data_IF_657305159818
#
_entry.id   IF_657305159818
#
_cell.length_a   1.000
_cell.length_b   1.000
_cell.length_c   1.000
_cell.angle_alpha   90.00
_cell.angle_beta   90.00
_cell.angle_gamma   90.00
#
_symmetry.space_group_name_H-M   'P 1'
#
loop_
_entity.id
_entity.type
_entity.pdbx_description
1 polymer ?
#
# COMPACT_ATOMS: atom_id res chain seq x y z
N UNK A 1 39.33 -37.69 -34.53
CA UNK A 1 38.00 -37.45 -33.65
C UNK A 1 38.12 -36.61 -32.58
N UNK A 2 38.32 -35.65 -32.53
CA UNK A 2 38.32 -34.49 -31.64
C UNK A 2 37.82 -33.14 -32.01
N UNK A 3 37.44 -33.16 -33.18
CA UNK A 3 36.81 -31.55 -33.01
C UNK A 3 35.66 -31.03 -33.28
N UNK A 4 34.38 -32.00 -32.70
CA UNK A 4 33.34 -31.90 -32.38
C UNK A 4 32.46 -31.37 -31.68
N UNK A 5 33.18 -31.26 -30.59
CA UNK A 5 33.10 -30.62 -29.26
C UNK A 5 33.19 -28.95 -29.18
N UNK A 6 33.93 -28.58 -29.65
CA UNK A 6 34.44 -27.05 -29.81
C UNK A 6 33.10 -25.77 -30.07
N UNK A 7 32.12 -26.44 -30.85
CA UNK A 7 31.22 -25.99 -31.63
C UNK A 7 29.86 -26.01 -31.22
N UNK A 8 29.31 -27.01 -30.53
CA UNK A 8 28.39 -27.37 -29.02
C UNK A 8 28.22 -26.41 -27.88
N UNK A 9 29.50 -26.20 -27.42
CA UNK A 9 29.55 -25.06 -26.47
C UNK A 9 29.67 -23.78 -26.77
N UNK A 10 30.33 -23.45 -28.07
CA UNK A 10 29.92 -22.02 -28.58
C UNK A 10 28.42 -21.66 -28.65
N UNK A 11 27.57 -22.65 -29.01
CA UNK A 11 26.61 -22.40 -28.88
C UNK A 11 25.75 -22.08 -27.91
N UNK A 12 26.40 -23.01 -26.68
CA UNK A 12 25.75 -22.89 -25.15
C UNK A 12 25.55 -21.73 -24.55
N UNK A 13 26.76 -20.71 -25.31
CA UNK A 13 27.19 -19.54 -24.39
C UNK A 13 26.47 -18.76 -25.26
N UNK A 14 26.43 -18.65 -26.67
CA UNK A 14 25.32 -17.75 -27.11
C UNK A 14 24.25 -17.74 -26.58
N UNK A 15 23.03 -18.56 -26.25
CA UNK A 15 22.02 -18.89 -26.12
C UNK A 15 21.83 -18.23 -24.73
N UNK A 16 22.69 -18.70 -23.84
CA UNK A 16 22.68 -17.75 -22.40
C UNK A 16 22.67 -16.80 -22.11
N UNK A 17 23.54 -15.80 -22.68
CA UNK A 17 23.79 -14.65 -22.46
C UNK A 17 22.85 -13.61 -22.19
N UNK A 18 21.97 -13.53 -23.40
CA UNK A 18 20.79 -12.82 -23.35
C UNK A 18 19.80 -12.57 -21.99
N UNK A 19 19.67 -14.03 -21.55
CA UNK A 19 18.59 -14.06 -20.48
C UNK A 19 19.62 -14.09 -19.39
N UNK A 20 20.74 -14.31 -18.70
CA UNK A 20 21.48 -13.80 -17.65
C UNK A 20 21.72 -12.02 -17.02
N UNK A 21 21.47 -11.83 -19.00
CA UNK A 21 21.34 -9.76 -18.51
C UNK A 21 20.10 -9.30 -18.11
N UNK A 22 19.39 -10.02 -18.67
CA UNK A 22 17.94 -9.78 -18.00
C UNK A 22 17.83 -10.31 -16.59
N UNK A 23 18.22 -11.17 -16.16
CA UNK A 23 17.75 -11.09 -15.08
C UNK A 23 19.30 -10.23 -14.06
N UNK A 24 20.02 -10.22 -14.62
CA UNK A 24 21.14 -8.83 -13.49
C UNK A 24 19.86 -7.66 -13.59
N UNK A 25 18.98 -7.70 -14.43
CA UNK A 25 18.09 -5.92 -14.89
C UNK A 25 16.62 -6.16 -13.89
N UNK A 26 16.37 -7.55 -13.53
CA UNK A 26 15.24 -7.46 -12.69
C UNK A 26 16.01 -7.55 -11.15
N UNK A 27 16.98 -8.40 -11.05
CA UNK A 27 17.39 -8.01 -10.10
C UNK A 27 17.69 -6.54 -9.54
N UNK A 28 18.18 -5.73 -10.15
CA UNK A 28 18.40 -4.17 -10.34
C UNK A 28 17.07 -3.57 -9.65
N UNK A 29 15.85 -3.96 -10.09
CA UNK A 29 14.73 -3.36 -10.23
C UNK A 29 14.13 -3.85 -8.41
N UNK A 30 14.28 -4.46 -8.04
CA UNK A 30 13.65 -5.26 -6.23
C UNK A 30 14.73 -5.52 -5.51
N UNK A 31 15.22 -4.16 -5.30
CA UNK A 31 17.01 -3.54 -4.48
C UNK A 31 15.91 -3.93 -2.56
N UNK A 32 15.76 -4.91 -1.96
CA UNK A 32 15.38 -5.11 -0.92
C UNK A 32 16.46 -4.59 -0.03
N UNK A 33 17.68 -4.48 -0.29
CA UNK A 33 18.20 -3.45 0.87
C UNK A 33 17.82 -1.92 0.88
N UNK A 34 17.14 -1.43 -0.10
CA UNK A 34 16.29 0.10 -0.02
C UNK A 34 15.23 0.29 0.90
N UNK A 35 13.88 -1.38 0.65
CA UNK A 35 13.12 -1.08 1.62
C UNK A 35 13.58 -1.50 2.79
N UNK A 36 14.65 -2.68 3.37
CA UNK A 36 15.05 -2.72 4.57
C UNK A 36 16.61 -2.33 4.67
N UNK A 37 16.67 -1.10 5.20
CA UNK A 37 18.03 -0.88 5.22
C UNK A 37 18.84 -1.45 6.59
N UNK A 38 20.22 -1.81 6.45
CA UNK A 38 20.40 -2.19 7.31
C UNK A 38 20.95 -1.40 8.64
N UNK A 39 20.91 -0.23 8.34
CA UNK A 39 21.49 0.69 9.40
C UNK A 39 20.13 1.90 9.08
N UNK A 40 19.59 2.73 10.33
CA UNK A 40 18.51 3.51 9.76
C UNK A 40 19.21 4.59 10.04
N UNK A 41 19.52 5.74 8.89
CA UNK A 41 19.71 6.86 8.83
C UNK A 41 18.47 8.30 8.09
N UNK A 42 18.97 9.14 8.45
CA UNK A 42 17.88 10.31 7.72
C UNK A 42 18.57 11.05 6.31
N UNK A 43 19.31 9.73 5.69
CA UNK A 43 19.94 10.03 4.17
C UNK A 43 19.02 10.03 3.43
N UNK A 44 18.55 10.45 2.16
CA UNK A 44 17.36 10.36 0.88
C UNK A 44 17.97 9.69 0.08
N UNK A 45 17.37 8.41 0.28
CA UNK A 45 18.11 7.44 -0.89
C UNK A 45 16.97 6.94 -1.96
N UNK A 46 15.83 8.21 -1.95
CA UNK A 46 14.63 7.65 -2.68
C UNK A 46 14.66 9.36 -3.42
N UNK A 47 13.68 9.40 -4.65
CA UNK A 47 13.56 10.37 -5.37
C UNK A 47 12.74 11.55 -4.73
N UNK A 48 13.47 13.13 -4.83
CA UNK A 48 12.04 13.78 -3.57
C UNK A 48 10.96 13.95 -4.49
N UNK A 49 10.06 13.29 -5.55
CA UNK A 49 8.76 13.58 -5.89
C UNK A 49 8.37 12.31 -4.99
N UNK A 50 8.73 11.19 -4.79
CA UNK A 50 8.27 10.10 -4.09
C UNK A 50 7.60 10.58 -2.80
N UNK A 51 9.40 11.31 -2.19
CA UNK A 51 9.03 11.85 -1.01
C UNK A 51 8.41 12.89 -0.58
N UNK A 52 7.67 14.03 -1.32
CA UNK A 52 6.53 14.63 -1.75
C UNK A 52 5.51 14.30 -1.77
N UNK A 53 5.56 12.84 -2.47
CA UNK A 53 4.26 12.54 -2.44
C UNK A 53 3.43 11.11 -1.26
N UNK A 54 4.46 10.85 -0.58
CA UNK A 54 4.95 10.59 0.81
C UNK A 54 4.23 10.82 1.50
N UNK A 55 4.70 12.48 1.80
CA UNK A 55 4.72 13.25 2.78
C UNK A 55 3.16 13.84 2.52
N UNK A 56 2.51 14.13 1.32
CA UNK A 56 1.14 14.37 1.16
C UNK A 56 0.03 13.18 1.20
N UNK A 57 0.82 12.24 0.85
CA UNK A 57 -0.51 11.04 1.30
C UNK A 57 -0.52 10.49 2.86
N UNK A 58 0.19 10.65 3.53
CA UNK A 58 0.82 11.16 4.97
C UNK A 58 -0.10 11.85 5.55
N UNK A 59 -0.35 13.06 5.46
CA UNK A 59 -1.05 14.11 5.53
C UNK A 59 -2.38 14.10 5.30
N UNK A 60 -2.89 13.71 4.17
CA UNK A 60 -4.31 13.33 3.72
C UNK A 60 -4.89 12.16 4.37
N UNK A 61 -3.99 11.11 5.02
CA UNK A 61 -4.55 9.57 5.25
C UNK A 61 -4.41 10.11 7.25
N UNK A 62 -3.32 11.24 7.48
CA UNK A 62 -4.21 11.56 8.74
C UNK A 62 -5.27 12.22 8.97
N UNK A 63 -5.69 13.21 8.33
CA UNK A 63 -6.65 14.56 7.89
C UNK A 63 -7.63 12.86 7.91
N UNK A 64 -8.09 12.16 7.25
CA UNK A 64 -8.92 10.95 7.16
C UNK A 64 -9.27 10.44 7.82
N UNK A 65 -7.95 10.00 8.87
CA UNK A 65 -7.87 9.18 10.13
C UNK A 65 -8.63 9.92 11.53
N UNK A 66 -8.76 10.84 11.58
CA UNK A 66 -8.79 11.95 12.49
C UNK A 66 -10.67 12.26 12.45
N UNK A 67 -10.66 12.29 10.84
CA UNK A 67 -12.25 12.15 10.76
C UNK A 67 -13.14 11.00 10.82
N UNK A 68 -12.25 9.90 10.23
CA UNK A 68 -13.02 8.91 11.29
C UNK A 68 -12.48 8.26 12.72
N UNK A 69 -12.30 9.05 13.26
CA UNK A 69 -11.71 8.66 14.85
C UNK A 69 -12.67 9.75 15.60
N UNK A 70 -12.95 11.00 15.64
CA UNK A 70 -13.86 12.05 16.06
C UNK A 70 -15.29 12.25 15.34
N UNK A 71 -15.53 11.83 13.87
CA UNK A 71 -16.79 11.85 13.40
C UNK A 71 -16.98 11.20 12.37
N UNK A 72 -17.33 9.78 13.33
CA UNK A 72 -17.32 8.11 12.96
C UNK A 72 -18.49 8.41 12.02
N UNK A 73 -19.56 8.67 12.20
CA UNK A 73 -21.07 8.75 11.54
C UNK A 73 -20.61 9.57 9.76
N UNK A 74 -20.02 10.80 9.69
CA UNK A 74 -19.44 10.99 8.41
C UNK A 74 -18.79 10.59 7.75
N UNK A 75 -17.64 10.12 8.64
CA UNK A 75 -16.38 9.22 7.92
C UNK A 75 -17.13 7.83 7.01
N UNK A 76 -18.47 7.02 7.87
CA UNK A 76 -18.45 6.10 7.85
C UNK A 76 -19.84 6.16 6.40
N UNK A 77 -20.34 7.45 6.28
CA UNK A 77 -21.18 7.34 5.41
C UNK A 77 -21.26 7.91 4.60
N UNK A 78 -20.40 9.46 4.63
CA UNK A 78 -20.08 10.16 3.61
C UNK A 78 -18.57 9.90 2.98
N UNK A 79 -17.62 9.49 3.93
CA UNK A 79 -16.63 9.19 2.78
C UNK A 79 -16.28 7.92 2.39
N UNK A 80 -16.74 6.65 3.44
CA UNK A 80 -16.85 5.63 3.43
C UNK A 80 -17.93 4.78 2.50
N UNK A 81 -19.06 5.36 2.32
CA UNK A 81 -20.30 5.16 1.43
C UNK A 81 -20.77 4.09 2.24
N UNK A 82 -21.08 3.73 3.34
CA UNK A 82 -21.69 2.35 4.16
C UNK A 82 -23.45 3.37 3.85
N UNK A 83 -23.84 2.19 4.21
CA UNK A 83 -25.61 2.55 4.00
C UNK A 83 -25.82 2.67 5.69
N UNK A 84 -27.21 3.15 6.28
CA UNK A 84 -26.82 3.51 7.25
C UNK A 84 -27.86 1.38 7.88
N UNK A 85 -27.29 0.94 8.42
CA UNK A 85 -28.29 -0.27 8.74
C UNK A 85 -29.33 0.00 9.85
N UNK A 86 -30.65 -1.26 10.11
CA UNK A 86 -31.42 -0.86 10.89
C UNK A 86 -31.72 -2.14 11.67
N UNK A 87 -31.86 -1.90 12.37
CA UNK A 87 -32.19 -3.67 13.62
C UNK A 87 -32.97 -2.96 14.83
N UNK A 88 -32.84 -4.27 15.74
CA UNK A 88 -33.59 -4.20 17.13
C UNK A 88 -32.72 -5.34 17.45
N UNK A 89 -31.43 -4.82 18.73
CA UNK A 89 -31.00 -3.44 18.92
C UNK A 89 -30.75 -2.90 17.60
N UNK A 90 -30.63 -1.34 17.41
CA UNK A 90 -29.51 -0.58 16.39
C UNK A 90 -28.55 -1.12 16.30
N UNK A 91 -27.69 -1.74 15.26
CA UNK A 91 -26.61 -2.08 15.17
C UNK A 91 -25.24 -0.76 15.28
N UNK A 92 -25.91 0.23 14.66
CA UNK A 92 -25.12 1.07 14.14
C UNK A 92 -24.12 1.89 15.67
N UNK A 93 -24.81 2.16 16.89
CA UNK A 93 -23.73 2.54 17.70
C UNK A 93 -22.41 1.96 17.75
N UNK A 94 -22.58 0.95 17.31
CA UNK A 94 -21.59 -0.33 17.91
C UNK A 94 -20.32 -0.25 16.56
N UNK A 95 -20.70 -0.10 15.73
CA UNK A 95 -20.27 -0.10 13.80
C UNK A 95 -19.58 1.34 13.99
N UNK A 96 -19.97 2.17 14.56
CA UNK A 96 -19.51 3.63 14.90
C UNK A 96 -18.34 3.84 15.77
N UNK A 97 -18.95 2.77 17.12
CA UNK A 97 -17.23 2.22 17.90
C UNK A 97 -16.28 1.50 17.26
N UNK A 98 -16.39 0.53 16.49
CA UNK A 98 -15.26 -0.25 15.52
C UNK A 98 -14.81 1.25 14.57
N UNK A 99 -15.51 1.57 13.49
CA UNK A 99 -15.28 2.55 12.83
C UNK A 99 -14.38 3.49 13.35
N UNK A 100 -14.39 3.94 14.36
CA UNK A 100 -13.66 4.86 14.95
C UNK A 100 -12.30 4.47 16.01
N UNK A 101 -12.18 3.20 16.71
CA UNK A 101 -11.18 2.48 16.85
C UNK A 101 -10.27 2.35 15.43
N UNK A 102 -10.89 2.09 14.21
CA UNK A 102 -9.82 1.71 13.24
C UNK A 102 -9.59 2.86 12.99
N UNK A 103 -9.91 4.21 12.70
CA UNK A 103 -9.49 5.79 12.82
C UNK A 103 -8.41 6.00 13.27
N UNK A 104 -8.20 5.35 14.65
CA UNK A 104 -7.16 5.70 15.40
C UNK A 104 -6.24 4.76 15.26
N UNK A 105 -6.27 3.62 14.81
CA UNK A 105 -5.11 2.83 14.40
C UNK A 105 -4.47 3.25 13.43
N UNK A 106 -5.24 3.48 12.52
CA UNK A 106 -4.74 4.44 11.59
C UNK A 106 -3.96 5.42 11.63
N UNK A 107 -4.67 6.39 12.40
CA UNK A 107 -3.69 7.74 12.60
C UNK A 107 -2.45 7.37 13.83
N UNK A 108 -2.79 6.28 14.47
CA UNK A 108 -1.17 5.63 14.85
C UNK A 108 -0.14 5.28 14.14
N UNK A 109 -0.17 4.65 13.12
CA UNK A 109 0.38 4.57 11.71
C UNK A 109 0.69 5.65 10.76
N UNK A 110 0.08 6.54 11.16
CA UNK A 110 0.46 8.25 10.27
C UNK A 110 1.27 9.15 11.30
N UNK A 111 1.15 9.21 12.78
CA UNK A 111 2.36 9.48 13.37
C UNK A 111 3.79 8.29 13.28
N UNK A 112 3.55 7.19 13.18
CA UNK A 112 4.48 6.25 12.89
C UNK A 112 5.33 7.03 11.56
N UNK A 113 4.48 7.13 10.67
CA UNK A 113 5.05 7.90 9.19
C UNK A 113 5.44 8.98 9.41
N UNK A 114 5.36 9.99 10.19
CA UNK A 114 5.24 11.27 10.38
C UNK A 114 7.08 11.08 11.10
N UNK A 115 6.87 10.25 12.23
CA UNK A 115 7.96 9.97 12.83
C UNK A 115 9.69 9.72 11.36
N UNK A 116 9.08 8.73 10.87
CA UNK A 116 9.90 8.31 9.71
C UNK A 116 10.08 9.63 8.33
N UNK A 117 9.50 10.46 8.18
CA UNK A 117 9.57 11.96 7.56
C UNK A 117 10.35 12.58 7.94
N UNK A 118 10.77 12.88 9.63
CA UNK A 118 11.36 14.06 9.69
C UNK A 118 12.33 13.35 10.58
N UNK A 119 12.32 11.96 11.11
CA UNK A 119 13.96 11.66 11.36
C UNK A 119 14.49 10.14 11.16
N UNK A 120 13.74 9.61 10.14
CA UNK A 120 14.45 7.97 9.53
C UNK A 120 13.96 7.64 7.92
N UNK A 121 14.35 8.81 7.28
CA UNK A 121 13.80 8.58 5.76
C UNK A 121 14.18 7.60 5.18
N UNK A 122 15.34 6.62 5.88
CA UNK A 122 15.94 5.41 4.55
C UNK A 122 14.69 4.99 5.19
N UNK A 123 13.96 4.91 5.92
CA UNK A 123 12.45 3.81 5.74
C UNK A 123 11.16 4.36 5.29
N UNK A 124 11.44 5.50 4.47
CA UNK A 124 10.23 5.72 3.64
C UNK A 124 9.99 4.66 2.51
N UNK A 125 10.44 3.86 2.11
CA UNK A 125 10.03 3.01 1.38
C UNK A 125 9.57 1.85 2.24
N UNK A 126 9.77 1.52 3.18
CA UNK A 126 9.23 0.40 4.09
C UNK A 126 7.96 1.00 4.61
N UNK A 127 7.69 2.64 4.73
CA UNK A 127 6.20 2.80 5.55
C UNK A 127 5.46 2.85 4.00
N UNK A 128 5.89 3.28 2.79
CA UNK A 128 5.42 3.42 0.91
C UNK A 128 4.97 1.74 0.80
N UNK A 129 5.44 0.79 1.53
CA UNK A 129 5.28 -0.57 1.13
C UNK A 129 3.66 -1.03 1.94
N UNK A 130 3.96 -0.73 3.20
CA UNK A 130 3.15 -0.93 4.53
C UNK A 130 1.52 -0.28 3.80
N UNK A 131 2.03 0.90 3.10
CA UNK A 131 0.85 1.26 2.63
C UNK A 131 -0.02 0.54 1.23
N UNK A 132 1.28 0.72 0.71
CA UNK A 132 0.53 -0.42 -0.79
C UNK A 132 -0.36 -1.73 0.13
N UNK A 133 0.27 -2.58 0.83
CA UNK A 133 -0.17 -3.61 1.34
C UNK A 133 -1.93 -3.18 1.95
N UNK A 134 -1.58 -2.31 2.76
CA UNK A 134 -2.64 -1.75 3.56
C UNK A 134 -3.87 -1.67 2.60
N UNK A 135 -4.00 -1.20 1.52
CA UNK A 135 -4.43 -0.69 0.39
C UNK A 135 -4.96 -1.87 -0.71
N UNK A 136 -4.07 -2.33 -0.43
CA UNK A 136 -3.67 -3.71 -1.73
C UNK A 136 -4.50 -5.01 -1.10
N UNK A 137 -4.69 -5.33 -0.06
CA UNK A 137 -5.90 -5.93 0.92
C UNK A 137 -7.00 -5.75 0.53
N UNK A 138 -7.43 -4.32 0.51
CA UNK A 138 -8.97 -3.18 0.28
C UNK A 138 -9.20 -3.70 -0.90
N UNK A 139 -8.37 -3.72 -2.14
CA UNK A 139 -8.86 -3.24 -3.33
C UNK A 139 -8.93 -4.61 -3.88
N UNK A 140 -7.98 -5.46 -3.58
CA UNK A 140 -8.15 -7.26 -4.09
C UNK A 140 -8.55 -8.23 -3.56
N UNK A 141 -7.54 -8.21 -2.35
CA UNK A 141 -8.00 -9.72 -0.86
C UNK A 141 -9.52 -9.22 -0.54
N UNK A 142 -9.72 -7.92 -0.19
CA UNK A 142 -11.09 -7.91 0.41
C UNK A 142 -12.33 -8.33 -0.49
N UNK A 143 -12.69 -7.99 -1.93
CA UNK A 143 -13.27 -8.09 -2.35
C UNK A 143 -13.66 -9.65 -2.52
N UNK A 144 -12.18 -10.06 -2.99
CA UNK A 144 -12.57 -11.56 -3.76
C UNK A 144 -12.40 -12.87 -2.11
N UNK A 145 -12.89 -12.14 -1.21
CA UNK A 145 -13.01 -12.88 0.01
C UNK A 145 -14.63 -12.32 0.51
N UNK A 146 -14.45 -11.27 0.79
CA UNK A 146 -15.97 -10.72 1.19
C UNK A 146 -17.08 -10.33 0.42
N UNK A 147 -16.89 -10.90 -0.77
CA UNK A 147 -17.59 -10.35 -2.09
C UNK A 147 -19.43 -10.18 -1.04
N UNK A 148 -20.08 -10.42 -0.76
CA UNK A 148 -21.37 -10.53 0.39
C UNK A 148 -21.35 -8.64 0.78
N UNK A 149 -20.29 -8.38 1.32
CA UNK A 149 -20.32 -7.63 2.13
C UNK A 149 -19.60 -6.05 1.11
N UNK A 150 -18.98 -5.81 -0.20
CA UNK A 150 -18.75 -5.34 -1.12
C UNK A 150 -19.60 -5.37 -2.02
N UNK A 151 -20.55 -5.79 -2.50
CA UNK A 151 -21.78 -5.76 -3.11
C UNK A 151 -22.70 -4.50 -2.87
N UNK A 152 -22.67 -3.89 -3.96
CA UNK A 152 -23.20 -2.10 -4.17
C UNK A 152 -24.62 -2.12 -4.26
N UNK A 153 -25.66 -1.31 -3.26
CA UNK A 153 -26.68 -1.27 -3.39
C UNK A 153 -27.06 -1.78 -1.79
N UNK A 154 -26.41 -2.73 -1.13
CA UNK A 154 -26.91 -3.60 0.35
C UNK A 154 -26.14 -3.26 1.26
N UNK A 155 -24.66 -3.05 1.36
CA UNK A 155 -24.08 -2.24 2.52
C UNK A 155 -23.50 -0.98 2.02
N UNK A 156 -22.96 -1.00 0.76
CA UNK A 156 -22.31 0.35 0.30
C UNK A 156 -23.70 1.20 -0.48
N UNK A 157 -23.69 2.72 -0.47
CA UNK A 157 -23.97 3.26 -1.53
C UNK A 157 -23.09 3.27 -3.13
N UNK A 158 -21.87 2.77 -3.20
CA UNK A 158 -20.97 3.18 -4.48
C UNK A 158 -20.15 2.33 -4.34
N UNK A 159 -19.09 1.86 -5.49
CA UNK A 159 -17.72 1.38 -5.61
C UNK A 159 -17.24 1.55 -4.75
N UNK A 160 -16.22 0.82 -4.16
CA UNK A 160 -15.47 0.55 -3.30
C UNK A 160 -15.08 2.02 -2.48
N UNK A 161 -15.42 2.53 -0.99
CA UNK A 161 -15.14 3.66 -1.01
C UNK A 161 -13.25 3.77 -0.91
N UNK A 162 -13.40 5.20 -1.82
CA UNK A 162 -11.54 5.67 -1.78
C UNK A 162 -10.92 5.31 -3.08
N UNK A 163 -12.00 4.30 -4.04
CA UNK A 163 -10.94 3.68 -5.18
C UNK A 163 -9.79 4.80 -5.83
N UNK A 164 -10.46 6.29 -6.58
CA UNK A 164 -9.82 7.12 -6.18
C UNK A 164 -8.21 7.40 -6.18
N UNK A 165 -8.37 7.15 -4.51
CA UNK A 165 -7.09 7.55 -3.84
C UNK A 165 -6.46 6.23 -3.60
N UNK A 166 -6.96 5.25 -3.53
CA UNK A 166 -6.44 3.78 -3.72
C UNK A 166 -4.98 3.37 -4.34
N UNK A 167 -5.00 3.90 -5.66
CA UNK A 167 -3.68 4.09 -6.52
C UNK A 167 -2.97 4.80 -6.45
N UNK A 168 -2.93 5.29 -5.28
CA UNK A 168 -2.49 6.35 -5.01
C UNK A 168 -0.68 6.16 -3.90
N UNK A 169 -0.86 5.14 -3.26
CA UNK A 169 0.66 4.23 -2.54
C UNK A 169 0.84 3.33 -3.67
N UNK A 170 0.47 3.04 -4.53
CA UNK A 170 0.99 2.69 -5.40
C UNK A 170 2.17 2.99 -6.14
N UNK A 171 1.61 4.51 -6.74
CA UNK A 171 2.35 5.31 -7.89
C UNK A 171 3.96 6.09 -6.49
N UNK A 172 3.42 5.95 -5.99
CA UNK A 172 4.38 6.91 -4.51
C UNK A 172 5.49 5.43 -4.73
N UNK A 173 5.16 4.28 -4.24
CA UNK A 173 5.89 2.95 -3.92
C UNK A 173 6.60 3.00 -5.34
N UNK A 174 6.52 2.97 -6.22
CA UNK A 174 6.65 2.73 -7.87
C UNK A 174 7.94 3.81 -7.93
#
# INVERSE_FOLDING_TARGET
>A
MKENNIFFISWRAKLCTPYIHDLGRIKGMFNFYKILPKTVTNELNSPKIAIWGFVLFTALMTWRSIIHMLFESYGFHDIANFVVLTGDPDPMPVIYRFFSLWGNAQLMFCLVCWVVIFRYKSLIPLMSLFWVLDWGQRLFLYPFIREDITSIGQYTKDITPGVDLALLPFVIAV
#
